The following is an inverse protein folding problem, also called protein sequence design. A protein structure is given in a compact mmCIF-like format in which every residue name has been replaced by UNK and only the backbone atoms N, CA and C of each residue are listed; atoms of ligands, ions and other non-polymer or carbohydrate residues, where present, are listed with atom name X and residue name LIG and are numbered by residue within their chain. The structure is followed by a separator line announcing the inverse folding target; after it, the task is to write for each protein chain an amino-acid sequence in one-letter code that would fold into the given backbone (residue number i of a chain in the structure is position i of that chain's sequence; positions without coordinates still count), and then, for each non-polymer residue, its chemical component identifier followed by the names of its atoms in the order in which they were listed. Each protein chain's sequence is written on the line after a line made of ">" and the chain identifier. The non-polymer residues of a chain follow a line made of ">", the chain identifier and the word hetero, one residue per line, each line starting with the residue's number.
data_IF_984708203084
#
_entry.id   IF_984708203084
#
_cell.length_a   1.000
_cell.length_b   1.000
_cell.length_c   1.000
_cell.angle_alpha   90.00
_cell.angle_beta   90.00
_cell.angle_gamma   90.00
#
_symmetry.space_group_name_H-M   'P 1'
#
loop_
_entity.id
_entity.type
_entity.pdbx_description
1 polymer ?
#
# COMPACT_ATOMS: atom_id res chain seq x y z
N UNK A 1 -27.90 -37.47 -3.75
CA UNK A 1 -28.07 -36.74 -2.42
C UNK A 1 -28.81 -36.91 -1.84
N UNK A 2 -28.53 -37.47 -0.66
CA UNK A 2 -29.46 -37.53 0.33
C UNK A 2 -28.42 -36.27 1.47
N UNK A 3 -29.57 -35.38 2.15
CA UNK A 3 -28.86 -34.02 2.62
C UNK A 3 -28.64 -34.96 4.29
N UNK A 4 -27.48 -34.65 4.95
CA UNK A 4 -27.45 -34.87 6.11
C UNK A 4 -27.92 -33.90 7.16
N UNK A 5 -28.81 -33.94 7.74
CA UNK A 5 -29.47 -32.97 8.87
C UNK A 5 -29.01 -32.96 10.02
N UNK A 6 -28.25 -33.74 10.30
CA UNK A 6 -27.31 -33.79 11.75
C UNK A 6 -26.01 -32.43 11.52
N UNK A 7 -25.92 -32.61 10.75
CA UNK A 7 -24.58 -31.52 10.80
C UNK A 7 -25.24 -30.13 10.22
N UNK A 8 -24.68 -29.26 11.10
CA UNK A 8 -24.92 -27.84 11.38
C UNK A 8 -24.30 -27.38 9.71
N UNK A 9 -25.39 -26.30 8.85
CA UNK A 9 -24.82 -25.78 7.86
C UNK A 9 -23.32 -25.16 8.12
N UNK A 10 -23.04 -24.59 8.94
CA UNK A 10 -21.72 -23.81 8.83
C UNK A 10 -20.76 -24.94 9.24
N UNK A 11 -20.66 -26.35 9.77
CA UNK A 11 -19.72 -27.15 9.65
C UNK A 11 -19.89 -28.14 8.74
N UNK A 12 -20.57 -27.96 7.70
CA UNK A 12 -20.58 -28.89 6.33
C UNK A 12 -19.31 -28.95 4.99
N UNK A 13 -18.77 -27.49 5.59
CA UNK A 13 -17.40 -26.93 4.72
C UNK A 13 -16.28 -27.51 5.61
N UNK A 14 -16.36 -27.84 6.65
CA UNK A 14 -14.85 -28.08 7.86
C UNK A 14 -13.94 -29.61 6.94
N UNK A 15 -15.04 -30.19 6.30
CA UNK A 15 -14.08 -31.75 5.59
C UNK A 15 -13.41 -31.06 4.53
N UNK A 16 -13.71 -29.74 3.50
CA UNK A 16 -12.78 -29.25 2.28
C UNK A 16 -12.01 -28.81 3.34
N UNK A 17 -11.97 -27.97 4.29
CA UNK A 17 -10.68 -27.31 5.39
C UNK A 17 -9.89 -28.02 5.82
N UNK A 18 -10.08 -29.30 6.34
CA UNK A 18 -9.53 -30.37 6.88
C UNK A 18 -8.36 -31.57 5.66
N UNK A 19 -8.44 -31.41 4.15
CA UNK A 19 -8.42 -32.15 3.20
C UNK A 19 -7.35 -31.42 2.64
N UNK A 20 -7.20 -29.70 3.23
CA UNK A 20 -6.43 -28.76 2.14
C UNK A 20 -4.93 -29.57 2.56
N UNK A 21 -4.01 -29.76 1.92
CA UNK A 21 -2.77 -29.78 2.31
C UNK A 21 -1.28 -29.15 2.06
N UNK A 22 -1.71 -27.80 2.02
CA UNK A 22 -0.85 -26.83 2.11
C UNK A 22 -0.61 -25.59 3.35
N UNK A 23 -1.81 -26.18 4.10
CA UNK A 23 -1.71 -25.38 5.69
C UNK A 23 0.05 -25.68 6.05
N UNK A 24 0.82 -26.32 6.18
CA UNK A 24 1.81 -26.40 6.77
C UNK A 24 3.14 -25.28 6.23
N UNK A 25 2.65 -25.39 4.42
CA UNK A 25 3.49 -24.39 3.80
C UNK A 25 3.21 -22.65 4.08
N UNK A 26 1.39 -23.04 4.56
CA UNK A 26 1.37 -21.01 4.95
C UNK A 26 1.94 -20.97 6.88
N UNK A 27 1.84 -21.86 7.18
CA UNK A 27 2.63 -21.71 8.72
C UNK A 27 4.20 -21.26 8.55
N UNK A 28 4.83 -22.24 7.88
CA UNK A 28 6.19 -22.00 7.72
C UNK A 28 6.69 -20.61 6.91
N UNK A 29 5.57 -20.20 6.36
CA UNK A 29 5.61 -18.40 5.57
C UNK A 29 5.28 -17.92 6.31
N UNK A 30 4.28 -17.92 7.36
CA UNK A 30 4.51 -16.85 8.64
C UNK A 30 5.64 -16.44 9.20
N UNK A 31 5.75 -18.03 9.76
CA UNK A 31 7.36 -18.10 10.84
C UNK A 31 8.23 -17.03 9.99
N UNK A 32 8.72 -18.01 8.60
CA UNK A 32 9.71 -17.28 7.75
C UNK A 32 9.57 -15.45 8.13
N UNK A 33 8.06 -14.94 7.81
CA UNK A 33 8.20 -13.66 7.60
C UNK A 33 8.13 -12.62 8.90
N UNK A 34 7.81 -13.30 9.67
CA UNK A 34 7.42 -12.68 11.43
C UNK A 34 9.64 -12.81 11.75
N UNK A 35 9.96 -13.96 11.30
CA UNK A 35 11.26 -13.68 11.70
C UNK A 35 11.97 -12.81 10.98
N UNK A 36 11.82 -12.23 10.04
CA UNK A 36 12.14 -10.88 8.98
C UNK A 36 11.44 -9.87 9.72
N UNK A 37 10.53 -9.71 10.21
CA UNK A 37 9.78 -8.66 10.81
C UNK A 37 10.44 -8.12 12.61
N UNK A 38 10.87 -9.36 13.24
CA UNK A 38 11.58 -9.30 14.42
C UNK A 38 12.84 -8.96 13.63
N UNK A 39 13.68 -9.20 13.25
CA UNK A 39 15.27 -8.95 12.35
C UNK A 39 14.69 -7.16 12.51
N UNK A 40 14.29 -6.92 11.47
CA UNK A 40 14.07 -5.18 11.45
C UNK A 40 13.46 -4.65 12.08
N UNK A 41 12.60 -4.58 13.42
CA UNK A 41 12.43 -4.27 14.31
C UNK A 41 13.34 -4.16 15.55
N UNK A 42 14.18 -5.46 15.34
CA UNK A 42 15.23 -5.40 15.88
C UNK A 42 16.46 -4.36 15.58
N UNK A 43 16.47 -4.17 14.16
CA UNK A 43 17.31 -3.34 13.49
C UNK A 43 17.08 -1.62 14.17
N UNK A 44 16.07 -1.13 14.05
CA UNK A 44 15.22 -0.01 13.88
C UNK A 44 15.86 -0.01 15.24
N UNK A 45 15.24 -0.87 16.24
CA UNK A 45 15.12 -0.36 17.87
C UNK A 45 16.68 -0.22 18.00
N UNK A 46 17.75 -1.04 17.46
CA UNK A 46 19.32 -0.54 17.85
C UNK A 46 19.81 0.72 16.79
N UNK A 47 19.32 1.02 16.13
CA UNK A 47 19.39 2.65 15.52
C UNK A 47 19.09 3.62 16.39
N UNK A 48 17.42 3.76 16.80
CA UNK A 48 16.87 4.76 17.75
C UNK A 48 17.87 4.32 19.11
N UNK A 49 17.65 3.56 19.79
CA UNK A 49 18.78 2.93 21.47
C UNK A 49 19.98 3.67 20.88
N UNK A 50 20.78 3.67 20.08
CA UNK A 50 22.39 4.60 19.52
C UNK A 50 22.45 5.42 19.21
N UNK A 51 21.21 5.84 18.41
CA UNK A 51 21.35 7.41 18.75
C UNK A 51 20.99 8.30 19.52
N UNK A 52 19.75 7.76 20.45
CA UNK A 52 19.09 8.31 21.49
C UNK A 52 20.54 8.26 22.95
N UNK A 53 20.91 7.25 22.95
CA UNK A 53 22.27 7.28 24.08
C UNK A 53 23.12 7.96 23.69
N UNK A 54 23.73 8.08 22.30
CA UNK A 54 24.87 9.49 21.62
C UNK A 54 24.20 10.50 22.09
N UNK A 55 23.06 10.86 22.15
CA UNK A 55 22.34 11.88 22.02
C UNK A 55 22.71 12.27 23.59
N UNK A 56 22.04 11.66 24.00
CA UNK A 56 21.79 12.27 26.15
C UNK A 56 23.54 11.95 26.65
N UNK A 57 24.07 11.30 26.20
CA UNK A 57 25.66 11.32 26.39
C UNK A 57 26.43 12.38 26.01
N UNK A 58 26.22 13.00 24.94
CA UNK A 58 26.75 14.31 24.29
C UNK A 58 25.66 15.52 25.38
N UNK A 59 24.78 15.25 25.51
CA UNK A 59 23.71 16.44 26.31
C UNK A 59 24.49 16.75 27.74
N UNK A 60 24.38 15.59 28.42
CA UNK A 60 25.19 15.22 29.35
C UNK A 60 26.93 16.03 29.45
N UNK A 61 27.40 16.02 28.31
CA UNK A 61 28.45 16.28 28.47
C UNK A 61 29.14 17.94 28.16
N UNK A 62 27.84 18.56 27.44
CA UNK A 62 27.45 19.81 26.90
C UNK A 62 27.32 20.96 28.27
N UNK A 63 27.13 20.51 29.68
CA UNK A 63 28.05 21.14 30.81
C UNK A 63 29.15 21.82 30.68
N UNK A 64 30.13 21.22 29.66
CA UNK A 64 31.79 21.45 29.57
C UNK A 64 31.93 22.82 29.35
N UNK A 65 31.96 23.17 28.08
CA UNK A 65 32.47 24.10 27.12
C UNK A 65 32.14 24.70 25.97
N UNK A 66 32.13 26.18 25.48
CA UNK A 66 31.96 26.90 24.16
C UNK A 66 32.34 26.21 23.05
N UNK A 67 32.45 25.29 22.87
CA UNK A 67 32.06 24.78 21.20
C UNK A 67 31.21 24.77 20.82
N UNK A 68 30.97 25.54 19.25
CA UNK A 68 30.02 25.54 18.49
C UNK A 68 30.06 24.44 17.52
N UNK A 69 30.27 22.95 18.25
CA UNK A 69 30.57 22.15 17.01
C UNK A 69 29.66 22.17 16.09
N UNK A 70 30.24 21.51 14.73
CA UNK A 70 29.85 21.26 13.53
C UNK A 70 29.12 20.02 14.03
N UNK A 71 27.33 20.45 13.59
CA UNK A 71 26.42 19.17 13.56
C UNK A 71 26.91 18.31 12.54
N UNK A 72 26.59 17.07 12.60
CA UNK A 72 27.00 16.10 11.39
C UNK A 72 26.02 15.13 11.57
N UNK A 73 25.78 14.68 9.63
CA UNK A 73 24.53 13.81 9.25
C UNK A 73 23.15 14.16 9.26
N UNK A 74 22.14 14.13 9.97
CA UNK A 74 21.09 14.68 9.98
C UNK A 74 20.82 15.38 10.53
N UNK A 75 21.85 15.61 11.69
CA UNK A 75 21.25 16.79 12.08
C UNK A 75 21.71 18.58 11.46
N UNK A 76 22.42 18.10 10.61
CA UNK A 76 22.75 19.01 9.82
C UNK A 76 21.59 19.69 8.53
N UNK A 77 20.73 18.73 8.45
CA UNK A 77 19.65 18.94 7.35
C UNK A 77 18.40 19.29 8.47
N UNK A 78 18.56 19.28 9.55
CA UNK A 78 17.16 20.07 10.45
C UNK A 78 16.38 21.28 9.84
N UNK A 79 16.92 22.05 9.37
CA UNK A 79 16.35 23.46 8.62
C UNK A 79 15.82 23.13 7.44
N UNK A 80 16.23 21.86 6.68
CA UNK A 80 15.59 21.97 5.76
C UNK A 80 14.47 20.43 5.18
N UNK A 81 14.45 19.79 5.79
CA UNK A 81 13.89 18.48 6.41
C UNK A 81 12.36 18.50 5.97
N UNK A 82 11.53 20.07 6.30
CA UNK A 82 10.28 20.15 6.12
C UNK A 82 10.04 20.69 5.10
N UNK A 83 10.88 20.98 3.90
CA UNK A 83 10.43 21.65 3.05
C UNK A 83 9.67 21.31 2.12
N UNK A 84 8.69 21.87 1.07
CA UNK A 84 7.39 21.31 0.74
C UNK A 84 8.46 19.94 -0.52
N UNK A 85 7.68 19.10 -0.94
CA UNK A 85 8.21 18.17 -1.89
C UNK A 85 7.86 18.25 -3.21
N UNK A 86 8.63 18.00 -4.56
CA UNK A 86 8.70 18.70 -5.66
C UNK A 86 7.43 17.77 -6.14
N UNK A 87 6.27 18.46 -6.62
CA UNK A 87 5.07 18.23 -7.35
C UNK A 87 4.36 17.48 -5.97
N UNK A 88 4.29 18.34 -4.95
CA UNK A 88 3.43 17.90 -3.63
C UNK A 88 2.09 17.52 -3.38
N UNK A 89 1.52 18.09 -4.50
CA UNK A 89 -0.05 17.78 -5.37
C UNK A 89 0.02 16.43 -5.75
N UNK A 90 0.73 15.67 -6.35
CA UNK A 90 1.07 14.60 -6.45
C UNK A 90 0.58 13.17 -5.76
N UNK A 91 1.65 13.48 -5.03
CA UNK A 91 2.18 12.89 -3.91
C UNK A 91 0.72 12.99 -2.67
N UNK A 92 0.52 14.12 -2.07
CA UNK A 92 -0.79 14.37 -1.57
C UNK A 92 -2.15 13.71 -1.92
N UNK A 93 -2.00 13.59 -3.97
CA UNK A 93 -2.98 12.16 -4.00
C UNK A 93 -2.90 11.18 -3.49
N UNK A 94 -1.22 10.75 -3.96
CA UNK A 94 -1.54 9.42 -3.87
C UNK A 94 -1.68 8.65 -2.45
N UNK A 95 -0.98 9.68 -1.27
CA UNK A 95 -1.31 9.62 0.23
C UNK A 95 -2.92 9.19 0.42
N UNK A 96 -3.86 10.06 -0.41
CA UNK A 96 -5.39 10.26 -0.11
C UNK A 96 -5.48 8.46 -1.02
N UNK A 97 -4.94 8.30 -1.84
CA UNK A 97 -5.67 6.94 -2.35
C UNK A 97 -5.30 6.06 -1.58
N UNK A 98 -3.91 5.91 -1.07
CA UNK A 98 -3.20 5.09 -0.66
C UNK A 98 -4.35 4.29 1.15
N UNK A 99 -4.33 5.81 1.40
CA UNK A 99 -5.04 5.37 2.70
C UNK A 99 -6.44 4.75 2.78
N UNK A 100 -7.18 5.28 1.75
CA UNK A 100 -8.42 4.90 1.03
C UNK A 100 -8.48 3.10 1.18
N UNK A 101 -7.29 2.95 0.06
CA UNK A 101 -6.88 1.41 -0.13
C UNK A 101 -6.69 0.78 1.31
N UNK A 102 -5.77 1.58 1.44
CA UNK A 102 -5.63 0.71 3.00
C UNK A 102 -6.55 0.60 4.14
N UNK A 103 -7.33 1.37 4.56
CA UNK A 103 -8.43 1.24 5.59
C UNK A 103 -9.65 0.14 4.82
N UNK A 104 -9.91 0.67 3.48
CA UNK A 104 -11.09 -0.47 2.67
C UNK A 104 -10.08 -1.65 2.94
N UNK A 105 -8.75 -2.03 2.47
CA UNK A 105 -8.45 -3.65 2.57
C UNK A 105 -8.19 -4.00 3.97
N UNK A 106 -7.80 -3.69 5.24
CA UNK A 106 -8.07 -4.25 6.82
C UNK A 106 -9.51 -4.03 6.60
N UNK A 107 -10.39 -3.32 7.04
CA UNK A 107 -11.67 -3.70 7.22
C UNK A 107 -12.33 -5.06 6.40
N UNK A 108 -12.16 -5.27 5.08
CA UNK A 108 -12.17 -5.98 4.20
C UNK A 108 -12.04 -7.56 4.80
N UNK A 109 -9.99 -7.71 5.18
CA UNK A 109 -9.67 -8.54 5.23
C UNK A 109 -10.20 -8.89 6.74
N UNK A 110 -10.33 -7.92 7.72
CA UNK A 110 -11.00 -8.41 9.06
C UNK A 110 -12.17 -8.77 9.34
N UNK A 111 -13.38 -8.44 8.06
CA UNK A 111 -14.83 -9.24 7.99
C UNK A 111 -14.78 -10.44 7.68
N UNK A 112 -13.84 -10.79 7.01
CA UNK A 112 -13.12 -11.57 5.93
C UNK A 112 -12.33 -12.82 7.22
N UNK A 113 -11.65 -12.09 8.45
CA UNK A 113 -11.67 -13.10 9.14
C UNK A 113 -12.29 -13.24 10.41
N UNK A 114 -13.56 -12.43 10.58
CA UNK A 114 -14.51 -13.03 11.41
C UNK A 114 -15.56 -14.26 10.83
N UNK A 115 -15.47 -14.33 9.53
CA UNK A 115 -16.19 -15.40 9.02
C UNK A 115 -17.51 -14.81 8.78
N UNK A 116 -17.88 -13.30 8.37
CA UNK A 116 -18.63 -12.84 7.61
C UNK A 116 -18.43 -13.02 6.09
N UNK A 117 -17.63 -13.07 5.47
CA UNK A 117 -17.62 -13.32 4.24
C UNK A 117 -16.94 -15.03 3.88
N UNK A 118 -18.14 -15.56 3.44
CA UNK A 118 -17.97 -16.94 3.38
C UNK A 118 -16.77 -17.44 1.84
N UNK A 119 -16.13 -17.69 2.21
CA UNK A 119 -15.82 -18.60 0.20
C UNK A 119 -17.06 -18.96 -0.35
N UNK A 120 -17.89 -19.35 0.36
CA UNK A 120 -18.93 -19.95 -0.76
C UNK A 120 -19.69 -18.91 -1.60
N UNK A 121 -20.02 -17.50 -0.69
CA UNK A 121 -20.51 -17.01 -1.97
C UNK A 121 -19.61 -16.02 -2.56
N UNK A 122 -19.29 -16.49 -4.11
CA UNK A 122 -18.40 -16.26 -5.16
C UNK A 122 -18.73 -14.84 -5.41
N UNK A 123 -17.60 -13.48 -5.23
CA UNK A 123 -17.84 -12.79 -5.34
C UNK A 123 -18.44 -11.22 -4.32
N UNK A 124 -18.49 -11.93 -3.01
CA UNK A 124 -19.26 -11.53 -1.99
C UNK A 124 -17.94 -10.48 -1.29
N UNK A 125 -16.19 -11.00 -1.53
CA UNK A 125 -15.03 -10.13 -1.27
C UNK A 125 -14.83 -8.89 -1.86
N UNK A 126 -15.03 -8.86 -2.68
CA UNK A 126 -14.94 -8.21 -4.22
C UNK A 126 -16.21 -7.14 -4.18
N UNK A 127 -17.67 -7.52 -3.58
CA UNK A 127 -18.92 -6.83 -3.70
C UNK A 127 -18.16 -5.93 -2.24
N UNK A 128 -17.87 -6.44 -1.50
CA UNK A 128 -17.43 -5.73 -0.15
C UNK A 128 -16.60 -4.64 -0.37
N UNK A 129 -16.01 -5.37 -1.24
CA UNK A 129 -14.25 -4.25 -1.41
C UNK A 129 -15.12 -3.22 -1.94
N UNK A 130 -15.36 -3.08 -2.79
CA UNK A 130 -16.34 -1.87 -4.00
C UNK A 130 -17.10 -1.17 -3.28
N UNK A 131 -17.55 -1.62 -2.09
CA UNK A 131 -18.70 -0.71 -1.29
C UNK A 131 -17.86 -0.02 0.02
N UNK A 132 -17.25 -0.53 0.63
CA UNK A 132 -16.23 -0.26 1.26
C UNK A 132 -15.02 1.23 0.79
N UNK A 133 -14.76 0.55 -0.20
CA UNK A 133 -13.76 1.72 -0.86
C UNK A 133 -14.60 3.36 -1.11
N UNK A 134 -16.11 2.82 -1.74
CA UNK A 134 -17.11 3.63 -2.44
C UNK A 134 -17.42 4.76 -1.12
N UNK A 135 -17.63 4.02 0.11
CA UNK A 135 -18.22 4.39 1.69
C UNK A 135 -16.73 5.21 1.87
N UNK A 136 -15.45 4.93 1.72
CA UNK A 136 -14.23 5.46 2.48
C UNK A 136 -13.51 6.59 1.36
N UNK A 137 -14.55 7.35 1.11
CA UNK A 137 -14.21 8.16 0.25
C UNK A 137 -13.42 10.07 1.16
N UNK A 138 -14.14 9.88 1.93
CA UNK A 138 -13.93 10.56 3.62
C UNK A 138 -12.75 10.50 3.92
N UNK A 139 -11.94 9.17 4.26
CA UNK A 139 -10.46 9.70 4.30
C UNK A 139 -9.67 9.82 3.72
N UNK A 140 -10.34 9.49 2.43
CA UNK A 140 -8.96 9.73 0.79
C UNK A 140 -8.89 11.21 1.08
N UNK A 141 -10.11 12.14 0.96
CA UNK A 141 -10.30 13.49 0.61
C UNK A 141 -9.54 14.14 1.71
N UNK A 142 -9.80 13.77 2.96
CA UNK A 142 -9.08 14.59 4.75
C UNK A 142 -7.62 13.88 4.52
N UNK A 143 -7.24 13.10 4.07
CA UNK A 143 -5.46 13.03 4.07
C UNK A 143 -4.88 13.70 3.24
N UNK A 144 -5.51 13.57 2.00
CA UNK A 144 -4.99 14.25 0.93
C UNK A 144 -4.91 15.63 1.24
N UNK A 145 -6.06 16.04 1.36
CA UNK A 145 -6.14 17.55 1.86
C UNK A 145 -5.09 18.37 3.19
N UNK A 146 -5.00 17.60 3.95
CA UNK A 146 -4.23 17.77 5.09
C UNK A 146 -2.73 18.09 4.62
N UNK A 147 -2.01 17.21 4.16
CA UNK A 147 -0.89 16.73 4.07
C UNK A 147 -0.70 18.09 2.62
N UNK A 148 -1.65 17.87 1.62
CA UNK A 148 -1.22 19.29 0.80
C UNK A 148 -1.54 20.71 1.14
N UNK A 149 -1.94 20.91 2.25
CA UNK A 149 -1.97 22.47 2.75
C UNK A 149 -0.50 22.34 3.87
N UNK A 150 0.03 21.24 4.46
CA UNK A 150 1.15 21.00 4.96
C UNK A 150 1.84 21.69 3.97
N UNK A 151 2.26 21.12 3.23
CA UNK A 151 2.88 21.05 1.90
C UNK A 151 2.73 22.60 1.22
N UNK A 152 1.87 23.69 1.89
CA UNK A 152 1.94 25.38 1.30
C UNK A 152 0.99 24.89 0.38
N UNK A 153 0.36 23.74 -0.18
CA UNK A 153 -0.72 24.31 -1.21
C UNK A 153 -2.21 24.80 -1.33
N UNK A 154 -2.77 25.82 -1.86
CA UNK A 154 -3.88 26.67 -1.66
C UNK A 154 -4.79 25.89 -2.66
N UNK A 155 -4.64 25.58 -3.40
CA UNK A 155 -5.44 24.99 -4.72
C UNK A 155 -6.03 23.66 -4.13
N UNK A 156 -6.82 23.64 -2.94
CA UNK A 156 -7.92 22.88 -2.43
C UNK A 156 -8.74 21.94 -3.15
N UNK A 157 -9.20 22.40 -3.88
CA UNK A 157 -10.08 22.08 -5.28
C UNK A 157 -9.53 21.28 -6.26
N UNK A 158 -8.45 21.65 -6.78
CA UNK A 158 -7.45 20.78 -7.33
C UNK A 158 -7.10 19.61 -7.14
N UNK A 159 -6.50 19.84 -5.82
CA UNK A 159 -6.19 18.55 -5.06
C UNK A 159 -7.65 17.29 -5.02
N UNK A 160 -8.78 17.97 -4.61
CA UNK A 160 -9.73 17.34 -4.63
C UNK A 160 -9.82 16.34 -5.83
N UNK A 161 -10.30 17.65 -6.74
CA UNK A 161 -10.57 16.34 -7.92
C UNK A 161 -9.30 15.54 -8.26
N UNK A 162 -8.09 16.23 -8.37
CA UNK A 162 -7.26 14.69 -8.61
C UNK A 162 -7.44 13.71 -7.60
N UNK A 163 -7.87 13.64 -6.31
CA UNK A 163 -8.21 12.88 -5.39
C UNK A 163 -8.86 11.77 -6.18
N UNK A 164 -10.45 12.55 -6.46
CA UNK A 164 -10.98 11.47 -6.81
C UNK A 164 -11.22 10.94 -8.07
N UNK A 165 -10.76 11.86 -8.97
CA UNK A 165 -10.17 11.00 -10.22
C UNK A 165 -9.19 10.20 -11.12
N UNK A 166 -8.18 10.52 -10.37
CA UNK A 166 -7.04 10.13 -11.32
C UNK A 166 -6.19 8.77 -10.75
N UNK A 167 -6.57 8.04 -9.52
CA UNK A 167 -5.93 6.76 -8.94
C UNK A 167 -7.49 5.74 -9.71
N UNK A 168 -8.68 6.33 -9.25
CA UNK A 168 -10.49 5.38 -9.70
C UNK A 168 -10.68 5.66 -11.03
N UNK A 169 -10.28 6.94 -11.94
CA UNK A 169 -10.34 7.31 -13.47
C UNK A 169 -9.23 5.88 -14.14
N UNK A 170 -7.79 5.92 -13.69
CA UNK A 170 -7.32 5.13 -14.40
C UNK A 170 -7.58 3.80 -13.96
N UNK A 171 -7.77 3.20 -13.21
CA UNK A 171 -8.13 1.41 -12.82
C UNK A 171 -10.05 1.67 -13.58
N UNK A 172 -10.62 2.13 -13.36
CA UNK A 172 -11.93 2.36 -14.81
C UNK A 172 -11.84 2.35 -16.22
N UNK A 173 -10.96 3.04 -16.73
CA UNK A 173 -10.29 3.02 -17.27
C UNK A 173 -9.60 1.58 -17.94
N UNK A 174 -8.57 1.19 -17.42
CA UNK A 174 -7.90 0.02 -17.72
C UNK A 174 -9.78 -1.22 -18.05
N UNK A 175 -10.55 -0.87 -16.41
CA UNK A 175 -11.34 -2.11 -16.67
C UNK A 175 -12.19 -2.17 -17.99
N UNK A 176 -12.64 -0.64 -18.11
CA UNK A 176 -13.65 -0.27 -19.39
C UNK A 176 -13.16 -1.18 -20.65
N UNK A 177 -11.21 -1.19 -20.66
CA UNK A 177 -11.07 -1.96 -21.81
C UNK A 177 -10.64 -3.28 -22.14
N UNK A 178 -11.05 -3.64 -20.72
CA UNK A 178 -10.98 -5.21 -20.51
C UNK A 178 -12.31 -5.46 -20.97
N UNK A 179 -13.32 -5.02 -20.49
CA UNK A 179 -14.46 -5.51 -20.53
C UNK A 179 -15.24 -4.77 -21.99
N UNK A 180 -14.67 -4.04 -22.54
CA UNK A 180 -15.30 -3.77 -23.89
C UNK A 180 -14.53 -5.18 -24.43
N UNK A 181 -13.15 -5.64 -24.69
CA UNK A 181 -12.68 -6.98 -25.08
C UNK A 181 -13.60 -7.97 -24.63
N UNK A 182 -14.05 -8.24 -23.76
CA UNK A 182 -14.56 -9.52 -23.07
C UNK A 182 -16.23 -9.09 -23.57
N UNK A 183 -16.73 -8.22 -24.26
CA UNK A 183 -18.19 -8.01 -24.87
C UNK A 183 -17.82 -8.54 -26.68
N UNK A 184 -16.62 -7.94 -27.21
CA UNK A 184 -15.95 -8.32 -28.37
C UNK A 184 -15.79 -9.86 -28.94
N UNK A 185 -15.57 -10.85 -27.67
CA UNK A 185 -15.83 -12.27 -27.80
C UNK A 185 -16.82 -12.68 -27.44
N UNK A 186 -17.86 -11.84 -26.64
CA UNK A 186 -19.21 -12.39 -26.35
C UNK A 186 -18.91 -13.37 -25.12
N UNK A 187 -17.95 -12.75 -24.06
CA UNK A 187 -18.10 -13.85 -23.21
C UNK A 187 -18.93 -13.77 -21.97
N UNK A 188 -19.26 -14.59 -21.23
CA UNK A 188 -20.24 -14.76 -20.54
C UNK A 188 -19.42 -13.89 -18.89
N UNK A 189 -18.44 -13.13 -18.93
CA UNK A 189 -17.57 -12.66 -17.89
C UNK A 189 -17.83 -11.68 -17.88
N UNK A 190 -18.03 -10.96 -19.37
CA UNK A 190 -18.65 -9.52 -19.73
C UNK A 190 -19.47 -8.91 -18.45
N UNK A 191 -19.15 -7.28 -18.43
CA UNK A 191 -20.31 -7.36 -17.12
C UNK A 191 -20.79 -6.46 -18.13
N UNK A 192 -22.58 -6.98 -17.47
CA UNK A 192 -23.47 -6.13 -17.90
C UNK A 192 -23.56 -4.09 -18.09
N UNK A 193 -23.97 -3.71 -19.16
CA UNK A 193 -23.81 -2.13 -19.18
C UNK A 193 -24.51 -1.82 -18.11
N UNK A 194 -25.54 -2.44 -17.49
CA UNK A 194 -26.17 -1.80 -16.39
C UNK A 194 -25.37 -1.63 -15.05
N UNK A 195 -24.57 -2.63 -14.96
CA UNK A 195 -23.45 -2.49 -13.57
C UNK A 195 -22.80 -1.60 -13.96
N UNK A 196 -21.90 -1.58 -15.14
CA UNK A 196 -21.13 -0.02 -15.64
C UNK A 196 -21.41 1.06 -14.88
N UNK A 197 -23.05 1.04 -15.62
CA UNK A 197 -23.48 2.65 -15.10
C UNK A 197 -23.75 2.39 -13.91
N UNK A 198 -23.87 1.53 -12.99
CA UNK A 198 -23.61 1.46 -11.61
C UNK A 198 -22.42 1.94 -10.46
N UNK A 199 -22.14 1.30 -11.29
CA UNK A 199 -20.40 1.37 -10.66
C UNK A 199 -19.93 3.12 -10.83
N UNK A 200 -20.43 3.34 -11.95
CA UNK A 200 -20.40 4.88 -12.41
C UNK A 200 -20.62 5.79 -11.30
N UNK A 201 -22.66 5.47 -11.26
CA UNK A 201 -23.21 6.45 -10.71
C UNK A 201 -22.87 6.54 -8.81
N UNK A 202 -22.34 5.04 -8.26
CA UNK A 202 -21.38 4.69 -6.95
C UNK A 202 -20.75 5.84 -6.92
N UNK A 203 -19.31 5.93 -7.88
CA UNK A 203 -18.09 6.69 -7.68
C UNK A 203 -18.87 8.15 -7.81
N UNK A 204 -19.27 8.51 -9.04
CA UNK A 204 -19.74 10.25 -8.95
C UNK A 204 -20.77 10.76 -8.05
N UNK A 205 -22.09 9.77 -7.59
CA UNK A 205 -22.76 9.87 -6.52
C UNK A 205 -22.83 10.07 -5.25
N UNK A 206 -21.67 9.25 -4.72
CA UNK A 206 -21.33 8.89 -3.45
C UNK A 206 -19.69 9.59 -3.24
N UNK A 207 -19.27 8.50 -4.21
CA UNK A 207 -17.60 8.42 -3.32
C UNK A 207 -16.84 9.76 -3.91
N UNK A 208 -17.58 10.76 -5.23
CA UNK A 208 -17.13 12.32 -4.87
C UNK A 208 -17.51 12.68 -4.38
N UNK A 209 -18.65 13.46 -4.03
CA UNK A 209 -18.91 13.91 -2.48
C UNK A 209 -18.46 13.54 -1.75
N UNK A 210 -18.39 12.31 -1.20
CA UNK A 210 -17.29 11.81 0.22
C UNK A 210 -15.85 12.33 0.09
N UNK A 211 -15.59 12.31 -1.14
CA UNK A 211 -13.69 13.00 -1.20
C UNK A 211 -13.84 14.37 -0.52
N UNK A 212 -15.09 15.08 -0.95
CA UNK A 212 -15.15 16.34 -1.10
C UNK A 212 -15.18 16.81 0.30
N UNK A 213 -16.14 16.03 0.92
CA UNK A 213 -16.48 16.35 2.54
C UNK A 213 -15.13 15.97 3.18
N UNK A 214 -14.42 14.85 3.42
CA UNK A 214 -13.37 15.00 3.88
C UNK A 214 -12.23 16.07 3.76
N UNK A 215 -12.50 16.37 2.20
CA UNK A 215 -11.11 17.26 1.88
C UNK A 215 -11.81 18.53 2.78
N UNK A 216 -12.94 18.82 2.48
CA UNK A 216 -13.75 20.28 3.50
C UNK A 216 -13.04 20.20 4.59
N UNK A 217 -12.91 19.13 5.46
CA UNK A 217 -12.93 18.73 6.91
C UNK A 217 -11.13 18.90 7.52
N UNK A 218 -10.59 18.29 5.84
CA UNK A 218 -9.31 18.01 6.03
C UNK A 218 -8.88 19.81 5.86
N UNK A 219 -9.12 20.60 5.08
CA UNK A 219 -8.69 21.80 4.59
C UNK A 219 -9.19 22.73 6.10
N UNK A 220 -9.82 22.94 6.55
CA UNK A 220 -10.59 23.61 8.03
C UNK A 220 -9.63 23.50 8.86
N UNK A 221 -8.81 22.29 9.25
CA UNK A 221 -8.50 21.94 10.54
C UNK A 221 -6.52 22.64 10.00
N UNK A 222 -5.85 22.91 11.00
CA UNK A 222 -4.73 23.92 11.24
C UNK A 222 -3.61 23.04 10.16
N UNK A 223 -2.35 23.91 9.27
CA UNK A 223 -1.67 22.61 8.97
C UNK A 223 -0.78 22.05 9.54
N UNK A 224 -0.50 20.78 9.55
CA UNK A 224 0.36 20.46 10.33
C UNK A 224 1.81 21.44 10.57
N UNK A 225 1.95 21.78 11.80
CA UNK A 225 2.87 22.39 12.66
C UNK A 225 4.23 22.08 12.55
N UNK A 226 5.31 22.44 11.87
CA UNK A 226 6.65 21.69 11.70
C UNK A 226 7.62 21.87 12.87
N UNK A 227 8.44 21.62 14.04
CA UNK A 227 8.83 21.75 15.11
C UNK A 227 10.16 22.90 14.80
N UNK A 228 10.26 22.92 13.36
CA UNK A 228 11.64 23.54 12.66
C UNK A 228 11.07 24.44 11.72
N UNK A 229 11.34 25.95 11.53
CA UNK A 229 11.35 26.54 9.72
C UNK A 229 12.38 26.38 9.23
N UNK A 230 12.36 26.00 8.14
CA UNK A 230 12.64 25.90 6.95
C UNK A 230 13.83 27.07 6.49
N UNK A 231 14.86 26.80 6.47
CA UNK A 231 15.72 28.04 5.33
C UNK A 231 15.48 28.39 4.60
N UNK A 232 15.70 29.64 3.85
CA UNK A 232 15.03 30.54 2.82
C UNK A 232 15.97 30.08 1.78
N UNK A 233 17.38 29.35 1.59
CA UNK A 233 18.05 29.06 0.36
C UNK A 233 18.59 27.38 0.87
N UNK A 234 18.06 26.38 0.11
CA UNK A 234 18.08 25.26 0.33
C UNK A 234 19.54 24.91 0.34
N UNK A 235 20.44 24.11 1.05
CA UNK A 235 21.73 23.51 1.20
C UNK A 235 21.76 22.41 -0.12
N UNK A 236 23.24 22.46 -0.03
CA UNK A 236 23.72 22.06 -1.98
C UNK A 236 24.01 20.12 -0.81
N UNK A 237 23.23 19.44 -1.74
CA UNK A 237 23.55 17.98 -1.26
C UNK A 237 24.66 17.09 -1.79
N UNK A 238 25.33 17.16 -0.63
CA UNK A 238 26.86 16.21 -0.83
C UNK A 238 26.67 14.90 -1.66
N UNK A 239 27.79 14.64 -2.25
CA UNK A 239 27.80 13.81 -3.53
C UNK A 239 27.64 12.06 -2.67
N UNK A 240 26.39 11.29 -3.13
CA UNK A 240 26.02 10.20 -2.29
C UNK A 240 26.78 8.94 -3.19
N UNK A 241 26.76 8.19 -1.78
CA UNK A 241 27.75 6.90 -2.43
C UNK A 241 26.66 6.29 -3.24
N UNK A 242 27.01 4.98 -3.74
CA UNK A 242 26.10 4.20 -4.47
C UNK A 242 24.94 3.84 -4.02
N UNK A 243 24.95 2.99 -2.95
CA UNK A 243 23.39 2.64 -2.15
C UNK A 243 22.48 4.43 -0.96
N UNK A 244 23.25 5.09 -1.60
CA UNK A 244 22.46 6.24 -0.61
C UNK A 244 21.46 7.00 -2.06
N UNK A 245 21.65 6.59 -3.18
CA UNK A 245 21.60 7.43 -4.50
C UNK A 245 20.17 6.74 -4.31
N UNK A 246 19.62 7.42 -5.48
CA UNK A 246 18.04 7.37 -5.04
C UNK A 246 17.19 5.92 -5.73
N UNK A 247 18.14 5.52 -6.69
CA UNK A 247 16.99 4.55 -7.84
C UNK A 247 17.59 3.51 -6.53
N UNK A 248 18.63 2.82 -6.23
CA UNK A 248 19.14 1.90 -5.36
C UNK A 248 18.83 1.92 -4.42
N UNK A 249 18.85 2.69 -3.50
CA UNK A 249 17.73 2.87 -2.43
C UNK A 249 16.48 2.28 -2.42
N UNK A 250 15.68 2.90 -3.33
CA UNK A 250 14.38 2.61 -4.04
C UNK A 250 14.06 1.26 -4.19
N UNK A 251 15.05 1.04 -4.53
CA UNK A 251 14.92 -0.97 -5.08
C UNK A 251 15.16 -1.90 -3.95
N UNK A 252 16.14 -1.59 -3.21
CA UNK A 252 16.55 -2.18 -1.93
C UNK A 252 15.88 -2.41 -1.06
N UNK A 253 14.62 -0.85 -0.66
CA UNK A 253 13.61 -1.00 0.16
C UNK A 253 12.56 -2.17 -0.36
N UNK A 254 12.07 -2.27 -1.32
CA UNK A 254 11.21 -3.31 -2.14
C UNK A 254 10.94 -4.40 -1.70
N UNK A 255 12.57 -5.07 -0.97
CA UNK A 255 13.12 -6.07 -1.54
C UNK A 255 11.93 -6.92 -0.50
N UNK A 256 12.39 -6.22 0.95
CA UNK A 256 11.78 -6.87 2.19
C UNK A 256 10.76 -7.28 2.33
N UNK A 257 9.67 -6.22 1.86
CA UNK A 257 7.92 -6.34 2.03
C UNK A 257 7.84 -7.24 1.30
N UNK A 258 8.44 -7.10 -0.22
CA UNK A 258 8.10 -8.34 -1.15
C UNK A 258 8.45 -9.95 -0.65
N UNK A 259 9.83 -10.40 0.38
CA UNK A 259 9.96 -11.21 1.25
C UNK A 259 9.06 -11.84 1.78
N UNK A 260 8.52 -11.20 2.59
CA UNK A 260 7.57 -11.28 4.06
C UNK A 260 6.11 -11.77 3.06
N UNK A 261 5.75 -11.97 1.63
CA UNK A 261 4.65 -11.62 0.95
C UNK A 261 4.52 -12.57 -0.10
N UNK A 262 5.61 -13.34 -0.27
CA UNK A 262 6.16 -13.76 -1.54
C UNK A 262 4.80 -15.56 -1.93
N UNK A 263 4.88 -15.85 -0.78
CA UNK A 263 4.01 -17.02 -1.25
C UNK A 263 3.17 -16.77 -0.66
N UNK A 264 2.18 -15.64 0.18
CA UNK A 264 0.99 -15.25 0.25
C UNK A 264 0.37 -15.38 -1.05
N UNK A 265 1.26 -14.40 -1.61
CA UNK A 265 1.33 -14.07 -3.13
C UNK A 265 1.07 -15.13 -4.28
N UNK A 266 1.56 -16.46 -3.82
CA UNK A 266 1.70 -17.39 -4.95
C UNK A 266 0.30 -18.12 -4.53
N UNK A 267 -0.80 -18.47 -3.20
CA UNK A 267 -2.13 -18.85 -3.43
C UNK A 267 -2.91 -17.53 -3.66
N UNK A 268 -2.79 -16.56 -3.54
CA UNK A 268 -3.34 -15.36 -3.74
C UNK A 268 -3.85 -15.19 -5.65
N UNK A 269 -2.57 -15.72 -6.45
CA UNK A 269 -2.56 -16.08 -7.34
C UNK A 269 -3.03 -17.16 -8.08
N UNK A 270 -2.76 -17.96 -7.62
CA UNK A 270 -3.80 -19.79 -7.92
C UNK A 270 -4.99 -19.34 -7.36
N UNK A 271 -5.50 -18.82 -6.66
CA UNK A 271 -6.49 -18.64 -6.03
C UNK A 271 -7.65 -17.91 -7.45
N UNK A 272 -7.17 -16.78 -7.62
CA UNK A 272 -7.75 -16.08 -8.54
C UNK A 272 -7.61 -16.92 -10.21
N UNK A 273 -6.28 -17.35 -10.46
CA UNK A 273 -6.28 -17.73 -12.04
C UNK A 273 -6.40 -19.19 -12.29
N UNK A 274 -6.42 -20.13 -11.28
CA UNK A 274 -6.26 -21.12 -11.43
C UNK A 274 -7.50 -22.15 -10.52
N UNK A 275 -8.28 -21.14 -10.28
CA UNK A 275 -9.71 -21.65 -9.61
C UNK A 275 -9.27 -22.62 -8.09
N UNK A 276 -8.35 -22.27 -7.56
CA UNK A 276 -8.16 -22.77 -6.54
C UNK A 276 -9.07 -22.05 -5.35
N UNK A 277 -9.88 -22.95 -4.54
CA UNK A 277 -10.34 -21.83 -3.07
C UNK A 277 -9.35 -21.45 -2.25
N UNK A 278 -8.83 -20.08 -1.79
CA UNK A 278 -8.33 -20.28 -0.60
C UNK A 278 -9.67 -19.73 0.57
N UNK A 279 -9.40 -20.15 1.44
CA UNK A 279 -10.48 -20.42 2.46
C UNK A 279 -9.80 -20.03 3.93
N UNK A 280 -8.12 -19.62 3.68
CA UNK A 280 -7.41 -19.34 5.03
C UNK A 280 -7.11 -17.56 5.44
N UNK A 281 -8.26 -17.20 5.32
CA UNK A 281 -8.48 -15.54 5.38
C UNK A 281 -7.79 -14.70 6.52
N UNK A 282 -7.96 -15.75 7.78
CA UNK A 282 -6.74 -15.42 8.66
C UNK A 282 -5.80 -15.18 9.19
N UNK A 283 -5.11 -16.21 7.94
CA UNK A 283 -3.40 -15.72 7.93
C UNK A 283 -3.68 -14.77 6.95
N UNK A 284 -3.92 -14.36 6.07
CA UNK A 284 -4.40 -13.74 5.20
C UNK A 284 -3.89 -12.22 5.77
N UNK A 285 -5.03 -12.09 6.66
CA UNK A 285 -4.83 -10.99 7.74
C UNK A 285 -4.13 -11.07 8.05
N UNK A 286 -3.24 -11.94 9.24
CA UNK A 286 -2.02 -11.68 9.43
C UNK A 286 -0.60 -11.50 9.20
N UNK A 287 -0.88 -11.99 7.77
CA UNK A 287 0.22 -11.26 6.91
C UNK A 287 0.13 -10.16 6.34
N UNK A 288 -1.29 -9.41 5.93
CA UNK A 288 -1.24 -8.23 5.46
C UNK A 288 -0.56 -6.99 6.48
N UNK A 289 -1.23 -7.41 8.08
CA UNK A 289 -0.61 -6.50 9.71
C UNK A 289 0.86 -6.60 9.25
N UNK A 290 1.69 -8.11 9.01
CA UNK A 290 3.32 -8.32 8.93
C UNK A 290 3.74 -7.44 7.51
N UNK A 291 3.10 -6.96 6.75
CA UNK A 291 3.54 -6.51 5.17
C UNK A 291 3.13 -4.72 5.76
N UNK A 292 2.33 -4.24 6.52
CA UNK A 292 2.19 -3.41 7.05
C UNK A 292 3.33 -2.67 7.94
N UNK A 293 3.58 -3.67 8.37
CA UNK A 293 4.83 -3.57 10.11
C UNK A 293 6.32 -3.43 9.01
N UNK A 294 6.78 -4.43 8.22
CA UNK A 294 7.85 -4.46 7.09
C UNK A 294 7.95 -3.04 6.34
N UNK A 295 6.90 -2.46 5.80
CA UNK A 295 7.12 -1.87 4.91
C UNK A 295 7.00 -0.27 5.61
N UNK A 296 6.67 -0.34 6.97
CA UNK A 296 6.89 0.93 7.37
C UNK A 296 8.21 0.60 7.83
N UNK A 297 8.82 -0.44 8.69
CA UNK A 297 10.03 -0.47 9.18
C UNK A 297 11.49 0.04 7.83
N UNK A 298 11.43 -0.75 6.98
CA UNK A 298 12.17 -0.65 5.67
C UNK A 298 11.92 1.00 5.13
N UNK A 299 10.92 1.40 5.60
CA UNK A 299 10.99 3.36 5.07
C UNK A 299 11.74 3.88 6.04
N UNK A 300 11.28 3.68 7.01
CA UNK A 300 12.08 4.14 8.37
C UNK A 300 13.37 4.08 8.30
N UNK A 301 13.80 2.98 8.33
CA UNK A 301 15.52 2.37 8.33
C UNK A 301 15.65 3.33 7.39
N UNK A 302 15.13 3.38 6.01
CA UNK A 302 15.98 3.41 4.79
C UNK A 302 15.85 5.64 4.69
N UNK A 303 14.93 5.80 5.34
CA UNK A 303 14.86 7.45 5.52
C UNK A 303 15.68 7.66 6.38
N UNK A 304 16.25 7.13 7.28
CA UNK A 304 16.86 7.43 8.43
C UNK A 304 17.89 7.23 7.70
N UNK A 305 18.83 6.74 7.04
CA UNK A 305 20.09 6.16 6.14
C UNK A 305 20.15 7.81 5.10
N UNK A 306 19.43 8.03 4.17
CA UNK A 306 19.13 8.98 3.91
C UNK A 306 19.41 10.63 4.60
N UNK A 307 18.94 10.46 5.60
CA UNK A 307 19.20 11.59 6.33
C UNK A 307 20.54 11.98 6.84
N UNK A 308 21.42 10.53 7.10
CA UNK A 308 22.56 10.65 7.43
C UNK A 308 23.25 10.99 6.67
N UNK A 309 22.77 11.01 5.46
CA UNK A 309 23.99 11.06 4.30
C UNK A 309 23.55 12.37 3.76
N UNK A 310 23.18 13.41 4.41
CA UNK A 310 22.26 14.75 4.57
C UNK A 310 21.48 15.38 3.18
N UNK A 311 20.79 13.97 2.74
CA UNK A 311 19.62 14.02 1.85
C UNK A 311 18.35 14.65 2.19
N UNK A 312 17.65 15.70 2.41
CA UNK A 312 16.49 16.26 2.92
C UNK A 312 15.17 15.55 2.22
N UNK A 313 15.36 15.32 0.42
CA UNK A 313 14.22 14.55 -0.21
C UNK A 313 13.46 13.31 0.14
N UNK A 314 13.13 13.57 1.38
CA UNK A 314 12.66 12.16 1.91
C UNK A 314 10.92 12.08 1.64
N UNK A 315 10.40 12.94 1.50
CA UNK A 315 8.64 12.59 1.57
C UNK A 315 8.53 11.63 0.02
N UNK A 316 8.86 11.86 -1.50
CA UNK A 316 8.71 11.06 -2.41
C UNK A 316 9.12 9.68 -2.28
N UNK A 317 10.97 9.93 -1.35
CA UNK A 317 11.61 8.72 -1.43
C UNK A 317 11.09 7.57 -0.67
N UNK A 318 10.27 8.06 0.88
CA UNK A 318 9.82 7.00 1.62
C UNK A 318 8.50 6.87 1.17
N UNK A 319 7.32 7.36 0.07
CA UNK A 319 6.22 6.22 -0.28
C UNK A 319 7.19 5.51 -1.48
N UNK A 320 7.80 5.69 -2.29
CA UNK A 320 8.66 5.07 -3.27
C UNK A 320 9.73 3.70 -2.81
N UNK A 321 9.97 3.88 -1.93
CA UNK A 321 10.82 2.27 -1.11
C UNK A 321 9.86 1.57 -0.80
N UNK A 322 8.77 1.84 -0.17
CA UNK A 322 7.84 0.27 0.32
C UNK A 322 6.96 0.34 -0.67
N UNK A 323 6.37 1.64 -1.86
CA UNK A 323 5.79 1.04 -3.06
C UNK A 323 6.00 0.34 -3.54
N UNK A 324 7.93 0.65 -3.87
CA UNK A 324 8.41 -0.13 -5.19
C UNK A 324 7.92 -2.18 -4.94
N UNK A 325 7.72 -2.63 -3.89
CA UNK A 325 7.44 -3.76 -3.67
C UNK A 325 6.65 -4.28 -4.60
N UNK A 326 5.53 -3.46 -5.30
CA UNK A 326 4.76 -3.55 -6.07
C UNK A 326 5.41 -3.80 -7.67
N UNK A 327 6.46 -3.27 -7.89
CA UNK A 327 7.75 -3.63 -9.23
C UNK A 327 8.02 -4.96 -9.05
N UNK A 328 8.05 -5.58 -8.13
CA UNK A 328 8.64 -7.09 -7.50
C UNK A 328 7.57 -7.66 -7.83
N UNK A 329 6.27 -7.54 -7.06
CA UNK A 329 4.53 -8.55 -7.39
C UNK A 329 4.94 -8.02 -8.92
N UNK A 330 4.63 -7.02 -9.92
CA UNK A 330 4.42 -6.93 -11.37
C UNK A 330 5.39 -8.38 -12.09
N UNK A 331 6.87 -8.12 -11.58
CA UNK A 331 7.52 -9.03 -12.52
C UNK A 331 7.67 -10.76 -11.77
N UNK A 332 6.59 -10.60 -10.52
CA UNK A 332 6.79 -11.84 -10.24
C UNK A 332 5.54 -13.02 -10.98
N UNK A 333 4.45 -11.54 -10.84
CA UNK A 333 2.94 -11.63 -12.02
C UNK A 333 3.46 -12.59 -13.58
N UNK A 334 4.09 -12.03 -14.00
CA UNK A 334 5.19 -11.70 -15.50
C UNK A 334 5.69 -13.26 -15.60
N UNK A 335 6.43 -14.00 -13.95
CA UNK A 335 7.04 -15.19 -13.89
C UNK A 335 5.95 -16.27 -14.06
N UNK A 336 5.03 -16.01 -13.16
CA UNK A 336 4.15 -16.96 -12.64
C UNK A 336 3.20 -17.05 -14.23
N UNK A 337 3.05 -16.36 -15.01
CA UNK A 337 2.21 -16.13 -16.56
C UNK A 337 2.64 -17.04 -17.16
N UNK A 338 4.90 -17.01 -17.61
CA UNK A 338 4.94 -18.20 -17.89
C UNK A 338 5.30 -19.53 -17.39
N UNK A 339 5.36 -19.54 -16.25
CA UNK A 339 5.75 -20.30 -15.61
C UNK A 339 4.41 -21.34 -15.32
N UNK A 340 3.09 -21.28 -14.95
CA UNK A 340 2.40 -21.76 -14.29
C UNK A 340 0.83 -21.58 -15.16
N UNK A 341 0.90 -20.61 -15.75
CA UNK A 341 -0.34 -20.07 -16.83
C UNK A 341 -0.21 -21.16 -18.02
N UNK A 342 -1.24 -21.77 -18.16
CA UNK A 342 -1.18 -22.59 -19.71
C UNK A 342 -2.20 -21.69 -20.45
N UNK A 343 -1.97 -20.00 -20.31
CA UNK A 343 -3.12 -19.22 -21.51
C UNK A 343 -2.57 -19.15 -22.94
N UNK A 344 -3.55 -19.80 -23.82
CA UNK A 344 -2.97 -19.44 -25.12
C UNK A 344 -3.56 -18.34 -25.75
N UNK A 345 -4.83 -17.72 -25.64
CA UNK A 345 -5.50 -16.90 -26.55
C UNK A 345 -5.20 -15.59 -25.71
N UNK A 346 -5.19 -14.77 -26.65
CA UNK A 346 -5.23 -13.50 -26.92
C UNK A 346 -5.54 -13.00 -25.89
N UNK A 347 -6.75 -12.35 -26.29
CA UNK A 347 -7.89 -11.93 -24.92
C UNK A 347 -7.46 -12.20 -23.82
N UNK A 348 -7.19 -13.48 -23.92
CA UNK A 348 -6.91 -14.01 -22.03
C UNK A 348 -5.66 -13.34 -21.48
N UNK A 349 -4.71 -13.11 -22.46
CA UNK A 349 -2.85 -12.88 -21.94
C UNK A 349 -3.20 -11.09 -21.73
N UNK A 350 -4.17 -10.48 -22.44
CA UNK A 350 -4.67 -8.82 -22.37
C UNK A 350 -5.58 -8.82 -21.28
N UNK A 351 -6.07 -9.96 -20.98
CA UNK A 351 -7.40 -9.21 -19.56
C UNK A 351 -6.30 -9.75 -18.39
N UNK A 352 -5.33 -10.49 -18.26
CA UNK A 352 -4.72 -11.54 -17.20
C UNK A 352 -3.67 -10.11 -17.01
N UNK A 353 -3.04 -9.64 -17.69
CA UNK A 353 -1.90 -7.92 -17.59
C UNK A 353 -2.70 -6.89 -17.84
N UNK A 354 -3.89 -6.61 -17.75
CA UNK A 354 -4.61 -5.72 -17.62
C UNK A 354 -5.08 -6.00 -15.98
N UNK A 355 -5.78 -6.41 -16.13
CA UNK A 355 -6.04 -7.26 -14.06
C UNK A 355 -5.19 -7.06 -13.14
N UNK A 356 -3.81 -7.62 -13.41
CA UNK A 356 -2.36 -7.62 -12.94
C UNK A 356 -1.41 -6.19 -12.83
N UNK A 357 -2.43 -5.08 -13.80
CA UNK A 357 -1.71 -3.72 -13.58
C UNK A 357 -2.35 -3.25 -12.88
N UNK A 358 -4.05 -3.25 -12.79
CA UNK A 358 -4.86 -3.34 -11.69
C UNK A 358 -4.09 -3.25 -10.39
N UNK A 359 -4.38 -4.63 -10.04
CA UNK A 359 -3.49 -4.93 -8.75
C UNK A 359 -2.27 -4.14 -8.44
N UNK A 360 -0.86 -4.70 -9.17
CA UNK A 360 0.18 -3.51 -8.80
C UNK A 360 0.21 -2.67 -8.60
N UNK A 361 -1.02 -1.40 -9.78
CA UNK A 361 -1.31 -0.23 -9.47
C UNK A 361 -1.74 0.25 -7.54
N UNK A 362 -2.84 -0.79 -7.28
CA UNK A 362 -3.33 -0.66 -5.65
C UNK A 362 -2.44 -1.12 -4.85
N UNK A 363 -1.55 -1.92 -4.83
CA UNK A 363 -0.90 -2.36 -4.06
C UNK A 363 0.59 -1.40 -4.40
N UNK A 364 1.01 -0.70 -5.01
CA UNK A 364 1.31 0.58 -5.11
C UNK A 364 0.90 1.71 -3.93
N UNK A 365 -0.06 1.89 -4.20
CA UNK A 365 -0.74 2.91 -3.68
C UNK A 365 -0.69 2.71 -2.09
N UNK A 366 -1.29 1.27 -2.04
CA UNK A 366 -1.47 1.08 -0.84
C UNK A 366 -0.18 1.04 0.50
N UNK A 367 0.99 0.26 -0.44
CA UNK A 367 2.17 -0.20 0.57
C UNK A 367 3.17 1.11 0.41
N UNK A 368 3.07 2.13 -0.37
CA UNK A 368 3.48 3.41 -0.30
C UNK A 368 2.92 4.48 0.90
#
# INVERSE_FOLDING_TARGET
>A
FQEEKNIRWASRWDYILESMPHTHIQWFSIMNSLVIVLFLSGMVAMIMLRTLHKDIARYNQMDSTEDAQEEFGWKLVHGDIFRPPRKGMLLSVFLGSGTQILIMTFVTLFFACLGFLSPANRGALMTCAVVLWVLLGTPAGYVAARFYKSFGGEKWKTNVLLTSFLCPGIVFADFFIMNLILWGEGSSAAIPFGTLVAILALWFCISVPLTFIGAYFGFKKNAIEHPVRTNQIPRQIPEQSFYTKPLPGIIMGGILPFGCIFIQLFFILNSIWSHQMYYMFGFLFLVFIILVITCSEATILLCYFHLCAEDYHWQWRSFLTSGFTAVYFLIYAIHYFFSKLQITGTASTILYFGYTMIMVLIFFLFTG
#
